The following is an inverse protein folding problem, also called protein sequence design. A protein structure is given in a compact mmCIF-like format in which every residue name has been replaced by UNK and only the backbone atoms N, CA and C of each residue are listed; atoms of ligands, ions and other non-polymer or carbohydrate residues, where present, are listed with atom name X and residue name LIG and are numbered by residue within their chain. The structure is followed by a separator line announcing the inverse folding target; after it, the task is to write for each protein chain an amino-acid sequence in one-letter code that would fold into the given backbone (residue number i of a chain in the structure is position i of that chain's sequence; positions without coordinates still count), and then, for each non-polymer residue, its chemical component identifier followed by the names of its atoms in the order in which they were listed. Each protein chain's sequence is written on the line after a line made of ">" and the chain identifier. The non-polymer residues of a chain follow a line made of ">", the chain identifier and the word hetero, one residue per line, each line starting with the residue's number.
data_IF_438275594039
#
_entry.id   IF_438275594039
#
_cell.length_a   1.000
_cell.length_b   1.000
_cell.length_c   1.000
_cell.angle_alpha   90.00
_cell.angle_beta   90.00
_cell.angle_gamma   90.00
#
_symmetry.space_group_name_H-M   'P 1'
#
loop_
_entity.id
_entity.type
_entity.pdbx_description
1 polymer ?
#
# COMPACT_ATOMS: atom_id res chain seq x y z
N UNK A 1 -49.19 -22.60 -16.43
CA UNK A 1 -48.14 -22.19 -15.66
C UNK A 1 -46.78 -21.69 -16.28
N UNK A 2 -46.62 -20.09 -16.70
CA UNK A 2 -45.51 -19.64 -17.39
C UNK A 2 -44.13 -20.13 -16.72
N UNK A 3 -42.68 -20.17 -17.12
CA UNK A 3 -41.78 -20.28 -16.44
C UNK A 3 -40.97 -18.98 -16.51
N UNK A 4 -41.11 -18.44 -14.95
CA UNK A 4 -39.84 -17.00 -14.70
C UNK A 4 -39.34 -17.21 -15.64
N UNK A 5 -38.93 -16.15 -16.33
CA UNK A 5 -37.52 -15.71 -17.31
C UNK A 5 -36.88 -15.61 -16.01
N UNK A 6 -35.47 -16.48 -16.05
CA UNK A 6 -33.97 -16.44 -15.73
C UNK A 6 -33.30 -15.19 -15.90
N UNK A 7 -33.31 -14.23 -15.04
CA UNK A 7 -32.52 -12.93 -15.11
C UNK A 7 -31.49 -13.11 -15.84
N UNK A 8 -31.69 -12.73 -17.00
CA UNK A 8 -30.19 -12.57 -17.67
C UNK A 8 -29.23 -11.43 -16.83
N UNK A 9 -27.91 -11.93 -16.84
CA UNK A 9 -26.95 -11.82 -16.36
C UNK A 9 -26.24 -10.69 -16.55
N UNK A 10 -26.40 -9.26 -15.46
CA UNK A 10 -26.09 -8.17 -15.98
C UNK A 10 -24.71 -7.56 -15.34
N UNK A 11 -23.96 -7.91 -16.39
CA UNK A 11 -22.39 -8.24 -15.90
C UNK A 11 -21.77 -6.29 -15.54
N UNK A 12 -22.51 -5.38 -16.10
CA UNK A 12 -22.08 -4.03 -15.58
C UNK A 12 -22.92 -3.75 -13.89
N UNK A 13 -24.04 -4.82 -13.78
CA UNK A 13 -24.42 -4.45 -12.16
C UNK A 13 -23.56 -5.32 -11.10
N UNK A 14 -23.32 -6.49 -11.64
CA UNK A 14 -22.47 -7.01 -10.50
C UNK A 14 -21.03 -6.89 -10.49
N UNK A 15 -20.46 -5.91 -11.43
CA UNK A 15 -19.05 -5.22 -11.30
C UNK A 15 -19.09 -4.24 -10.41
N UNK A 16 -20.41 -3.49 -10.15
CA UNK A 16 -20.28 -2.27 -9.92
C UNK A 16 -20.70 -2.74 -8.16
N UNK A 17 -21.59 -3.96 -7.65
CA UNK A 17 -21.24 -4.21 -6.69
C UNK A 17 -20.00 -5.03 -6.10
N UNK A 18 -19.29 -5.73 -7.16
CA UNK A 18 -18.20 -5.91 -6.64
C UNK A 18 -16.89 -5.17 -6.45
N UNK A 19 -17.03 -3.87 -6.80
CA UNK A 19 -16.36 -2.58 -6.30
C UNK A 19 -16.98 -2.21 -5.29
N UNK A 20 -18.18 -1.94 -4.78
CA UNK A 20 -18.52 -1.25 -3.48
C UNK A 20 -18.32 -2.24 -2.48
N UNK A 21 -18.64 -3.66 -2.64
CA UNK A 21 -17.87 -4.90 -1.87
C UNK A 21 -16.06 -4.79 -1.55
N UNK A 22 -15.56 -4.25 -2.50
CA UNK A 22 -14.23 -4.04 -2.61
C UNK A 22 -13.70 -3.02 -1.67
N UNK A 23 -14.17 -1.85 -1.67
CA UNK A 23 -14.65 -0.71 -1.42
C UNK A 23 -15.01 -0.78 0.26
N UNK A 24 -15.42 -0.94 0.71
CA UNK A 24 -15.85 -1.46 1.83
C UNK A 24 -15.15 -2.48 2.72
N UNK A 25 -14.52 -3.37 2.16
CA UNK A 25 -13.79 -4.53 3.00
C UNK A 25 -11.92 -3.98 2.60
N UNK A 26 -12.00 -3.07 2.16
CA UNK A 26 -10.57 -1.78 2.35
C UNK A 26 -10.39 -1.48 3.47
N UNK A 27 -9.69 -2.41 3.97
CA UNK A 27 -9.43 -1.88 5.69
C UNK A 27 -7.73 -0.98 5.52
N UNK A 28 -8.28 -0.23 5.61
CA UNK A 28 -6.91 1.26 5.58
C UNK A 28 -6.09 0.92 7.00
N UNK A 29 -5.24 -0.27 6.84
CA UNK A 29 -4.25 -0.74 7.97
C UNK A 29 -3.34 0.87 7.97
N UNK A 30 -3.59 1.33 8.93
CA UNK A 30 -2.67 2.45 9.67
C UNK A 30 -1.48 1.77 10.68
N UNK A 31 -1.36 0.31 10.08
CA UNK A 31 0.00 -0.28 10.97
C UNK A 31 0.82 0.85 10.59
N UNK A 32 1.79 1.19 11.54
CA UNK A 32 2.95 1.37 11.85
C UNK A 32 3.60 0.69 11.11
N UNK A 33 4.58 1.71 10.00
CA UNK A 33 5.30 0.82 8.83
C UNK A 33 6.49 1.02 10.05
N UNK A 34 7.25 -0.54 9.64
CA UNK A 34 8.68 -1.03 10.58
C UNK A 34 9.68 0.11 10.30
N UNK A 35 9.46 1.06 9.09
CA UNK A 35 10.19 1.44 8.91
C UNK A 35 9.83 3.28 9.86
N UNK A 36 9.19 3.71 10.33
CA UNK A 36 8.52 4.08 11.41
C UNK A 36 9.58 4.19 12.91
N UNK A 37 9.96 3.16 12.99
CA UNK A 37 10.99 2.93 13.53
C UNK A 37 12.47 4.11 13.89
N UNK A 38 12.63 3.72 12.50
CA UNK A 38 13.61 4.84 11.67
C UNK A 38 13.62 6.45 11.10
N UNK A 39 12.06 6.31 11.47
CA UNK A 39 11.82 7.39 10.56
C UNK A 39 12.80 8.55 10.90
N UNK A 40 13.32 9.08 11.52
CA UNK A 40 14.21 10.27 11.97
C UNK A 40 15.32 10.50 11.08
N UNK A 41 16.05 9.22 11.27
CA UNK A 41 17.58 8.71 10.17
C UNK A 41 17.46 8.19 8.92
N UNK A 42 16.04 7.98 8.49
CA UNK A 42 15.44 7.78 6.99
C UNK A 42 15.58 9.19 6.33
N UNK A 43 14.80 10.03 7.44
CA UNK A 43 14.67 11.19 7.08
C UNK A 43 15.66 11.97 6.48
N UNK A 44 16.47 12.19 7.19
CA UNK A 44 17.97 12.77 7.55
C UNK A 44 18.73 11.80 6.78
N UNK A 45 18.82 10.38 6.14
CA UNK A 45 19.71 10.29 5.03
C UNK A 45 19.10 10.50 3.46
N UNK A 46 17.80 10.81 3.50
CA UNK A 46 17.38 11.29 2.31
C UNK A 46 17.05 12.73 1.74
N UNK A 47 17.34 13.57 3.06
CA UNK A 47 17.65 15.12 2.96
C UNK A 47 19.31 15.51 2.71
N UNK A 48 20.34 14.80 2.95
CA UNK A 48 21.75 14.47 2.31
C UNK A 48 21.46 13.70 0.76
N UNK A 49 20.63 13.35 0.19
CA UNK A 49 20.44 12.86 -0.86
C UNK A 49 20.72 11.61 -1.28
N UNK A 50 20.49 10.24 0.14
CA UNK A 50 20.62 8.70 0.15
C UNK A 50 19.68 8.54 -1.01
N UNK A 51 19.45 7.74 -2.33
CA UNK A 51 18.72 6.85 -2.40
C UNK A 51 18.14 5.85 -1.75
N UNK A 52 16.85 5.63 -2.15
CA UNK A 52 16.05 4.30 -1.98
C UNK A 52 16.87 3.05 -1.76
N UNK A 53 17.65 2.54 -2.74
CA UNK A 53 18.17 1.35 -2.69
C UNK A 53 19.42 1.40 -1.37
N UNK A 54 20.18 2.91 -1.25
CA UNK A 54 21.03 3.42 -0.20
C UNK A 54 20.49 2.99 1.33
N UNK A 55 18.88 3.57 1.51
CA UNK A 55 18.34 3.76 2.63
C UNK A 55 18.12 1.90 2.95
N UNK A 56 17.49 1.38 2.16
CA UNK A 56 17.76 -0.17 1.99
C UNK A 56 18.62 -0.86 2.69
N UNK A 57 19.88 -1.01 1.79
CA UNK A 57 21.12 -1.19 2.70
C UNK A 57 21.40 -0.72 4.24
N UNK A 58 21.01 0.31 4.22
CA UNK A 58 21.19 0.53 5.60
C UNK A 58 20.32 0.08 6.72
N UNK A 59 19.38 -0.28 6.22
CA UNK A 59 17.99 -1.00 7.22
C UNK A 59 18.73 -2.54 6.91
N UNK A 60 19.51 -2.53 6.16
CA UNK A 60 19.76 -4.39 6.28
C UNK A 60 20.96 -4.59 7.45
N UNK A 61 21.66 -3.39 7.21
CA UNK A 61 22.45 -3.99 8.54
C UNK A 61 21.74 -3.76 10.09
N UNK A 62 21.04 -3.36 10.06
CA UNK A 62 20.34 -3.16 11.09
C UNK A 62 18.76 -4.10 11.37
N UNK A 63 18.91 -5.30 10.26
CA UNK A 63 18.05 -6.32 10.50
C UNK A 63 16.68 -6.41 9.48
N UNK A 64 16.57 -4.90 9.27
CA UNK A 64 14.87 -4.48 8.45
C UNK A 64 15.07 -5.23 7.24
N UNK A 65 14.97 -6.53 7.04
CA UNK A 65 14.37 -6.59 5.70
C UNK A 65 12.95 -5.91 4.85
N UNK A 66 13.67 -5.28 4.13
CA UNK A 66 12.59 -4.26 3.42
C UNK A 66 12.60 -3.94 1.77
N UNK A 67 11.53 -4.28 0.68
CA UNK A 67 11.37 -3.96 -0.64
C UNK A 67 12.00 -2.80 -0.86
N UNK A 68 12.42 -2.55 -1.76
CA UNK A 68 12.53 -1.66 -2.53
C UNK A 68 11.59 -0.48 -2.26
N UNK A 69 10.40 -1.06 -3.14
CA UNK A 69 8.82 -0.03 -3.39
C UNK A 69 8.61 0.01 -1.68
N UNK A 70 8.98 -0.52 -0.65
CA UNK A 70 8.60 -0.63 0.42
C UNK A 70 8.95 1.01 0.75
N UNK A 71 10.37 1.19 0.65
CA UNK A 71 11.14 2.72 1.03
C UNK A 71 10.41 3.19 0.63
N UNK A 72 10.87 3.11 -0.94
CA UNK A 72 10.04 4.25 -2.10
C UNK A 72 8.64 4.86 -1.80
N UNK A 73 7.84 3.63 -1.59
CA UNK A 73 6.36 4.10 -1.00
C UNK A 73 6.02 5.38 0.27
N UNK A 74 6.96 4.32 1.04
CA UNK A 74 7.17 5.41 2.50
C UNK A 74 7.82 6.71 2.41
N UNK A 75 8.59 6.60 1.75
CA UNK A 75 8.88 8.39 1.21
C UNK A 75 8.38 8.76 0.98
N UNK A 76 7.51 8.94 0.15
CA UNK A 76 6.13 9.37 -0.78
C UNK A 76 5.46 9.41 0.34
N UNK A 77 5.03 8.56 1.21
CA UNK A 77 3.75 9.10 2.34
C UNK A 77 4.18 10.13 3.41
N UNK A 78 5.78 10.12 3.76
CA UNK A 78 6.46 10.89 4.26
C UNK A 78 6.74 12.69 3.83
N UNK A 79 6.59 12.51 2.71
CA UNK A 79 7.03 13.58 1.70
C UNK A 79 5.29 14.47 1.32
N UNK A 80 4.44 13.41 1.41
CA UNK A 80 3.12 14.24 1.56
C UNK A 80 2.29 14.60 2.18
N UNK A 81 2.91 14.20 3.53
CA UNK A 81 2.44 14.26 5.09
C UNK A 81 2.49 15.74 5.60
#
# INVERSE_FOLDING_TARGET
>A
MKPKPAAAFDAPAEAARLRADTRARRRTRHTRSRLDRYAHELLALADEGCTPAELRRWLRDRRVHVHHSTVARWLRRRANG
#
